data_IF_569171898479
#
_entry.id   IF_569171898479
#
_cell.length_a   1.000
_cell.length_b   1.000
_cell.length_c   1.000
_cell.angle_alpha   90.00
_cell.angle_beta   90.00
_cell.angle_gamma   90.00
#
_symmetry.space_group_name_H-M   'P 1'
#
loop_
_entity.id
_entity.type
_entity.pdbx_description
1 polymer ?
#
# COMPACT_ATOMS: atom_id res chain seq x y z
N UNK A 1 -15.26 -4.62 -7.60
CA UNK A 1 -14.05 -4.92 -7.61
C UNK A 1 -13.45 -4.52 -7.29
N UNK A 2 -12.81 -5.04 -6.16
CA UNK A 2 -12.03 -4.58 -4.97
C UNK A 2 -10.53 -3.31 -5.14
N UNK A 3 -10.37 -3.38 -6.14
CA UNK A 3 -9.10 -2.47 -6.14
C UNK A 3 -9.98 -0.84 -6.47
N UNK A 4 -11.47 -1.01 -6.70
CA UNK A 4 -12.40 0.49 -6.95
C UNK A 4 -12.46 1.13 -5.29
N UNK A 5 -12.68 0.26 -4.72
CA UNK A 5 -13.13 0.35 -2.98
C UNK A 5 -11.56 0.62 -2.46
N UNK A 6 -10.32 -0.29 -2.54
CA UNK A 6 -9.41 -0.02 -2.13
C UNK A 6 -8.67 1.68 -2.77
N UNK A 7 -8.71 2.01 -4.27
CA UNK A 7 -8.29 3.24 -4.47
C UNK A 7 -9.56 4.46 -4.09
N UNK A 8 -10.82 4.19 -3.61
CA UNK A 8 -11.55 5.41 -2.86
C UNK A 8 -10.85 5.32 -1.70
N UNK A 9 -11.13 4.54 -0.75
CA UNK A 9 -10.48 4.23 0.60
C UNK A 9 -9.22 5.64 0.70
N UNK A 10 -8.12 5.20 -0.64
CA UNK A 10 -6.86 6.05 -0.43
C UNK A 10 -7.14 7.10 -0.52
N UNK A 11 -7.71 7.41 -1.80
CA UNK A 11 -8.44 8.80 -1.68
C UNK A 11 -8.81 10.02 -0.86
N UNK A 12 -10.10 8.45 -0.07
CA UNK A 12 -10.67 9.72 1.37
C UNK A 12 -9.62 9.78 2.35
N UNK A 13 -8.74 9.78 2.49
CA UNK A 13 -7.61 8.88 3.37
C UNK A 13 -6.44 10.33 3.18
N UNK A 14 -6.36 10.51 2.35
CA UNK A 14 -5.50 11.72 1.48
C UNK A 14 -3.98 10.77 1.21
N UNK A 15 -4.06 9.56 0.94
CA UNK A 15 -2.75 8.81 0.68
C UNK A 15 -1.96 9.28 -0.25
N UNK A 16 -0.97 9.67 -0.18
CA UNK A 16 0.03 9.94 -2.02
C UNK A 16 0.40 8.33 -1.80
N UNK A 17 0.12 8.13 -2.86
CA UNK A 17 0.51 7.02 -3.67
C UNK A 17 0.80 6.54 -5.16
N UNK A 18 1.63 5.59 -5.84
CA UNK A 18 1.15 5.37 -7.22
C UNK A 18 1.18 4.11 -7.42
N UNK A 19 0.17 3.70 -8.29
CA UNK A 19 -0.23 1.81 -8.70
C UNK A 19 0.90 2.45 -9.46
N UNK A 20 1.21 0.68 -9.12
CA UNK A 20 2.83 0.12 -10.05
C UNK A 20 2.08 -1.29 -10.15
N UNK A 21 3.15 -1.73 -10.62
CA UNK A 21 2.74 -3.44 -11.10
C UNK A 21 1.29 -3.82 -12.03
N UNK A 22 1.12 -4.98 -12.24
CA UNK A 22 0.10 -5.74 -12.98
C UNK A 22 -1.16 -4.75 -13.38
N UNK A 23 -1.78 -3.90 -12.20
CA UNK A 23 -2.88 -3.17 -12.77
C UNK A 23 -2.37 -2.55 -13.35
N UNK A 24 -1.19 -1.81 -12.81
CA UNK A 24 -0.78 -0.28 -13.88
C UNK A 24 -0.99 -0.76 -15.60
N UNK A 25 0.00 -1.88 -15.42
CA UNK A 25 0.14 -2.07 -16.94
C UNK A 25 -1.08 -2.40 -17.65
N UNK A 26 -2.57 -3.39 -17.03
CA UNK A 26 -3.51 -3.38 -17.43
C UNK A 26 -4.21 -2.07 -17.31
N UNK A 27 -4.17 -1.31 -16.95
CA UNK A 27 -5.24 0.36 -17.21
C UNK A 27 -4.64 0.94 -18.32
N UNK A 28 -3.18 0.76 -18.79
CA UNK A 28 -2.42 0.96 -19.98
C UNK A 28 -2.76 0.45 -21.03
N UNK A 29 -3.51 -0.66 -21.08
CA UNK A 29 -3.85 -1.36 -22.34
C UNK A 29 -3.47 -2.33 -22.86
N UNK A 30 -2.57 -2.97 -21.86
CA UNK A 30 -1.63 -4.13 -21.90
C UNK A 30 -2.22 -5.10 -20.97
N UNK A 31 -3.01 -6.21 -21.59
CA UNK A 31 -3.72 -7.11 -20.55
C UNK A 31 -2.52 -8.28 -19.92
N UNK A 32 -2.61 -7.86 -18.74
CA UNK A 32 -1.91 -8.66 -17.72
C UNK A 32 -2.49 -8.99 -17.31
N UNK A 33 -2.79 -10.48 -16.29
CA UNK A 33 -3.37 -11.34 -15.02
C UNK A 33 -2.51 -10.44 -14.06
N UNK A 34 -3.50 -10.38 -12.80
CA UNK A 34 -2.82 -10.22 -11.71
C UNK A 34 -3.67 -10.82 -10.34
N UNK A 35 -3.16 -10.76 -9.82
CA UNK A 35 -4.21 -11.53 -8.59
C UNK A 35 -3.97 -10.20 -6.85
N UNK A 36 -3.51 -9.35 -7.22
CA UNK A 36 -2.74 -8.20 -6.02
C UNK A 36 -3.01 -6.87 -7.07
N UNK A 37 -2.82 -6.14 -6.06
CA UNK A 37 -2.79 -4.73 -6.49
C UNK A 37 -1.17 -4.22 -6.09
N UNK A 38 -0.64 -3.88 -6.34
CA UNK A 38 0.84 -2.96 -6.00
C UNK A 38 0.78 -1.37 -6.08
N UNK A 39 1.26 -0.78 -4.94
CA UNK A 39 1.04 0.64 -4.46
C UNK A 39 2.61 0.94 -3.90
N UNK A 40 3.22 2.01 -4.22
CA UNK A 40 4.24 2.42 -3.88
C UNK A 40 3.57 3.85 -2.85
N UNK A 41 3.84 4.38 -1.54
CA UNK A 41 3.82 5.09 -1.08
C UNK A 41 5.12 6.42 -0.82
N UNK A 42 4.92 7.56 -0.17
CA UNK A 42 5.39 8.29 -0.34
C UNK A 42 5.87 8.13 1.59
N UNK A 43 7.09 7.73 1.47
CA UNK A 43 7.93 7.11 2.97
C UNK A 43 7.50 8.36 4.36
N UNK A 44 6.79 9.04 4.91
CA UNK A 44 6.89 10.21 5.20
C UNK A 44 5.79 9.66 6.33
N UNK A 45 5.66 10.33 7.94
CA UNK A 45 5.14 10.06 8.79
C UNK A 45 3.48 10.50 8.58
N UNK A 46 3.25 11.28 8.21
CA UNK A 46 1.93 11.76 7.55
C UNK A 46 0.99 10.83 7.07
N UNK A 47 1.85 10.55 5.88
CA UNK A 47 1.24 9.65 4.74
C UNK A 47 1.02 8.43 4.74
N UNK A 48 2.13 7.68 6.12
CA UNK A 48 1.80 6.19 6.39
C UNK A 48 1.14 6.75 7.51
N UNK A 49 0.43 7.43 8.74
CA UNK A 49 -0.59 7.62 9.10
C UNK A 49 -1.61 7.64 8.85
N UNK A 50 -2.16 8.31 7.64
CA UNK A 50 -2.70 8.11 6.36
C UNK A 50 -3.06 6.81 5.74
N UNK A 51 -2.07 5.61 5.32
CA UNK A 51 -2.58 4.86 4.78
C UNK A 51 -3.05 3.65 5.80
N UNK A 52 -2.46 3.83 7.43
CA UNK A 52 -2.89 2.88 8.29
C UNK A 52 -4.35 3.11 8.54
N UNK A 53 -4.91 4.46 8.38
CA UNK A 53 -6.46 4.61 8.69
C UNK A 53 -7.01 4.07 7.74
N UNK A 54 -6.59 4.08 5.91
CA UNK A 54 -7.24 3.69 5.14
C UNK A 54 -7.47 1.96 4.90
N UNK A 55 -6.28 1.37 5.46
CA UNK A 55 -6.14 -0.09 5.65
C UNK A 55 -7.06 -0.52 6.93
N UNK A 56 -7.17 0.13 7.81
CA UNK A 56 -8.10 -0.25 8.94
C UNK A 56 -9.57 -0.06 8.49
N UNK A 57 -10.04 1.38 7.06
CA UNK A 57 -11.01 0.96 6.98
C UNK A 57 -11.58 -0.22 6.28
N UNK A 58 -10.71 -0.24 5.50
CA UNK A 58 -10.46 -1.76 4.65
C UNK A 58 -10.57 -3.19 5.04
N UNK A 59 -10.47 -2.91 6.27
CA UNK A 59 -10.24 -4.24 7.21
C UNK A 59 -9.01 -5.15 6.79
N UNK A 60 -8.05 -4.29 6.68
CA UNK A 60 -6.85 -5.40 5.78
C UNK A 60 -6.33 -5.55 7.06
N UNK A 61 -5.70 -6.67 6.77
CA UNK A 61 -4.35 -7.49 7.95
C UNK A 61 -3.14 -7.74 7.39
N UNK A 62 -2.07 -7.40 7.95
CA UNK A 62 -0.59 -7.17 7.05
C UNK A 62 -0.65 -9.22 7.14
N UNK A 63 0.21 -9.17 6.32
CA UNK A 63 0.50 -10.73 6.03
C UNK A 63 1.70 -11.11 6.87
N UNK A 64 2.76 -10.18 7.26
CA UNK A 64 3.77 -10.32 8.33
C UNK A 64 3.04 -10.41 9.47
N UNK A 65 3.44 -11.05 10.83
CA UNK A 65 3.06 -10.95 11.95
C UNK A 65 3.33 -9.92 12.97
N UNK A 66 3.27 -8.94 12.27
CA UNK A 66 2.96 -7.22 13.17
C UNK A 66 2.04 -6.78 12.69
N UNK A 67 1.75 -5.78 13.58
CA UNK A 67 0.51 -4.45 13.41
C UNK A 67 0.34 -4.00 12.54
N UNK A 68 -0.43 -3.02 11.76
CA UNK A 68 -0.32 -2.16 10.83
C UNK A 68 0.91 -0.58 11.40
N UNK A 69 0.28 -0.51 12.49
CA UNK A 69 1.44 0.57 13.20
C UNK A 69 2.55 0.57 13.14
N UNK A 70 3.24 -0.49 12.71
CA UNK A 70 4.76 -0.75 12.53
C UNK A 70 5.37 -0.33 11.47
N UNK A 71 4.68 0.23 10.38
CA UNK A 71 4.89 0.95 9.18
C UNK A 71 5.18 2.33 9.62
N UNK A 72 5.05 2.73 11.29
CA UNK A 72 5.36 4.23 11.47
C UNK A 72 6.74 4.40 12.26
N UNK A 73 7.12 3.41 12.18
CA UNK A 73 8.73 3.31 12.72
C UNK A 73 9.22 3.05 11.26
N UNK A 74 9.95 3.95 10.92
CA UNK A 74 10.65 4.57 9.50
C UNK A 74 12.45 3.43 9.97
N UNK A 75 12.84 3.06 11.10
CA UNK A 75 13.88 2.99 11.00
C UNK A 75 14.24 1.51 11.37
N UNK A 76 12.97 0.27 11.82
CA UNK A 76 12.84 -0.67 11.55
C UNK A 76 12.18 -1.40 9.86
N UNK A 77 11.53 -0.21 9.52
CA UNK A 77 11.26 -0.48 8.13
C UNK A 77 12.47 -0.58 7.15
N UNK A 78 13.53 0.35 7.52
CA UNK A 78 15.21 0.34 7.15
C UNK A 78 16.18 -1.12 6.85
N UNK A 79 15.55 -1.63 8.05
CA UNK A 79 16.31 -2.74 8.34
C UNK A 79 15.11 -4.24 7.08
N UNK A 80 14.03 -3.94 6.80
CA UNK A 80 13.18 -5.43 6.20
C UNK A 80 14.05 -4.64 4.54
N UNK A 81 14.49 -3.57 4.62
CA UNK A 81 15.04 -2.83 3.04
C UNK A 81 16.42 -3.42 2.73
N UNK A 82 17.28 -3.63 3.73
CA UNK A 82 18.17 -4.26 3.59
C UNK A 82 18.54 -5.34 3.92
N UNK A 83 17.97 -6.21 4.58
CA UNK A 83 18.01 -7.49 4.79
C UNK A 83 17.90 -8.50 4.05
N UNK A 84 17.61 -7.98 2.61
CA UNK A 84 16.96 -8.95 1.77
C UNK A 84 18.63 -8.62 0.96
N UNK A 85 19.53 -9.20 1.14
CA UNK A 85 21.08 -9.58 0.39
C UNK A 85 21.10 -11.13 0.45
#
# INVERSE_FOLDING_TARGET
MFYVDLFSALTRHKVDYLLIGGLAVSLHGVERATMDVDITVAMNPDNLASLIEAAKELHLSPVLPVPPETLNNLELLSCFQNGNN
#
